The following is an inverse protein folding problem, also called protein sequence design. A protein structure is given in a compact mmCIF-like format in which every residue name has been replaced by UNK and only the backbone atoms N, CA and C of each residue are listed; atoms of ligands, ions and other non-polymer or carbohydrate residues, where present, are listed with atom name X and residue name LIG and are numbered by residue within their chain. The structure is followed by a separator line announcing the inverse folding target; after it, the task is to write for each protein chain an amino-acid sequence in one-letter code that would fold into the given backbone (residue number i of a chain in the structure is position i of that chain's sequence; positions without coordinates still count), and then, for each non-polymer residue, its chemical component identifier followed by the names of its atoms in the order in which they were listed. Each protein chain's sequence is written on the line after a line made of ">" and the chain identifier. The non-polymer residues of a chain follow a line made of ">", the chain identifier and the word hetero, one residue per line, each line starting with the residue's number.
data_IF_849629924495
#
_entry.id   IF_849629924495
#
_cell.length_a   1.000
_cell.length_b   1.000
_cell.length_c   1.000
_cell.angle_alpha   90.00
_cell.angle_beta   90.00
_cell.angle_gamma   90.00
#
_symmetry.space_group_name_H-M   'P 1'
#
loop_
_entity.id
_entity.type
_entity.pdbx_description
1 polymer ?
#
# COMPACT_ATOMS: atom_id res chain seq x y z
N UNK A 1 -15.65 21.99 -17.14
CA UNK A 1 -16.58 23.10 -17.55
C UNK A 1 -18.18 22.11 -17.38
N UNK A 2 -18.66 22.74 -16.23
CA UNK A 2 -20.22 22.27 -16.17
C UNK A 2 -21.11 23.29 -16.28
N UNK A 3 -21.75 22.70 -16.92
CA UNK A 3 -23.02 24.77 -17.33
C UNK A 3 -22.12 25.50 -18.03
N UNK A 4 -20.76 25.68 -18.74
CA UNK A 4 -19.85 26.65 -19.11
C UNK A 4 -19.53 27.65 -17.96
N UNK A 5 -19.28 26.75 -16.69
CA UNK A 5 -18.35 27.15 -15.59
C UNK A 5 -17.44 26.34 -15.54
N UNK A 6 -16.26 26.79 -15.65
CA UNK A 6 -14.83 26.42 -15.19
C UNK A 6 -14.55 26.44 -13.10
N UNK A 7 -13.92 25.61 -13.15
CA UNK A 7 -13.81 25.20 -11.82
C UNK A 7 -12.38 26.14 -11.15
N UNK A 8 -12.15 26.59 -10.57
CA UNK A 8 -10.32 26.84 -10.03
C UNK A 8 -9.46 26.21 -10.19
N UNK A 9 -7.83 26.47 -10.17
CA UNK A 9 -7.00 25.54 -9.95
C UNK A 9 -6.83 25.07 -8.76
N UNK A 10 -6.45 24.21 -8.16
CA UNK A 10 -5.90 23.48 -6.61
C UNK A 10 -4.89 22.92 -6.78
N UNK A 11 -3.86 23.33 -5.84
CA UNK A 11 -2.95 21.95 -5.27
C UNK A 11 -3.30 20.70 -5.07
N UNK A 12 -2.29 19.71 -5.24
CA UNK A 12 -2.56 18.88 -4.70
C UNK A 12 -0.94 18.18 -3.95
N UNK A 13 -2.06 18.45 -2.70
CA UNK A 13 -0.61 18.37 -1.12
C UNK A 13 -0.83 16.60 -0.96
N UNK A 14 -1.24 15.93 -1.29
CA UNK A 14 -1.14 14.67 -0.87
C UNK A 14 -1.92 13.38 -2.01
N UNK A 15 -1.03 11.94 -1.77
CA UNK A 15 -0.87 11.06 -2.81
C UNK A 15 -0.24 11.13 -3.82
N UNK A 16 -0.57 10.73 -4.79
CA UNK A 16 0.10 10.91 -6.44
C UNK A 16 -1.09 11.12 -7.51
N UNK A 17 -0.38 12.11 -8.59
CA UNK A 17 -1.42 12.59 -9.24
C UNK A 17 -2.06 11.28 -10.10
N UNK A 18 -2.90 11.01 -10.55
CA UNK A 18 -3.43 10.07 -11.51
C UNK A 18 -3.26 10.48 -12.79
N UNK A 19 -2.98 9.70 -13.86
CA UNK A 19 -3.31 10.29 -15.36
C UNK A 19 -1.12 10.87 -15.40
N UNK A 20 -1.00 11.22 -14.62
CA UNK A 20 0.93 11.03 -14.79
C UNK A 20 1.42 9.67 -14.70
N UNK A 21 2.19 10.27 -15.75
CA UNK A 21 3.17 8.66 -16.04
C UNK A 21 4.27 8.51 -14.71
N UNK A 22 4.38 9.73 -14.04
CA UNK A 22 4.94 9.57 -12.50
C UNK A 22 4.47 8.94 -11.60
N UNK A 23 3.10 9.10 -11.56
CA UNK A 23 1.81 8.68 -10.34
C UNK A 23 2.14 7.46 -10.26
N UNK A 24 2.03 6.11 -11.21
CA UNK A 24 2.32 4.57 -10.89
C UNK A 24 3.73 4.51 -9.93
N UNK A 25 4.55 5.11 -10.91
CA UNK A 25 5.91 4.77 -10.09
C UNK A 25 5.68 5.42 -9.02
N UNK A 26 5.50 6.56 -8.35
CA UNK A 26 5.73 7.20 -7.14
C UNK A 26 4.56 5.76 -6.42
N UNK A 27 3.50 6.04 -6.44
CA UNK A 27 2.98 4.84 -5.51
C UNK A 27 3.74 3.69 -5.48
N UNK A 28 4.41 3.03 -6.57
CA UNK A 28 4.93 1.63 -6.41
C UNK A 28 5.99 1.50 -4.99
N UNK A 29 6.71 2.71 -5.34
CA UNK A 29 7.70 2.97 -4.43
C UNK A 29 7.26 3.24 -3.29
N UNK A 30 5.94 3.87 -3.11
CA UNK A 30 5.34 4.17 -1.77
C UNK A 30 4.92 2.48 -1.06
N UNK A 31 4.57 2.01 -1.90
CA UNK A 31 3.42 0.85 -0.90
C UNK A 31 4.86 -0.61 -0.99
N UNK A 32 6.07 -0.68 -2.07
CA UNK A 32 7.21 -1.63 -1.63
C UNK A 32 7.78 -1.48 -0.20
N UNK A 33 7.91 0.09 0.23
CA UNK A 33 8.27 0.12 1.52
C UNK A 33 7.83 -0.93 2.74
N UNK A 34 6.86 -1.29 2.38
CA UNK A 34 5.69 -2.07 3.10
C UNK A 34 6.88 -3.59 3.65
N UNK A 35 7.38 -4.21 2.65
CA UNK A 35 8.39 -5.24 2.74
C UNK A 35 9.42 -4.81 3.75
N UNK A 36 10.04 -3.65 4.31
CA UNK A 36 10.27 -3.46 5.30
C UNK A 36 10.14 -3.29 6.63
N UNK A 37 8.73 -3.14 6.76
CA UNK A 37 8.02 -3.33 8.05
C UNK A 37 7.88 -4.74 8.21
N UNK A 38 7.85 -5.89 6.95
CA UNK A 38 7.68 -7.00 7.85
C UNK A 38 9.29 -8.04 8.23
N UNK A 39 8.61 -8.97 9.02
CA UNK A 39 10.13 -9.63 9.77
C UNK A 39 9.78 -11.57 9.65
N UNK A 40 8.50 -11.68 9.44
CA UNK A 40 7.82 -13.45 9.17
C UNK A 40 7.30 -13.20 7.98
N UNK A 41 6.66 -13.16 7.53
CA UNK A 41 5.82 -13.45 6.40
C UNK A 41 6.50 -12.57 5.21
N UNK A 42 6.07 -13.12 4.11
CA UNK A 42 6.64 -13.05 2.64
C UNK A 42 5.47 -11.56 1.93
N UNK A 43 5.75 -10.95 1.60
CA UNK A 43 4.61 -9.79 0.84
C UNK A 43 4.51 -9.95 -0.87
N UNK A 44 3.36 -10.46 -1.08
CA UNK A 44 3.39 -10.13 -2.66
C UNK A 44 2.23 -8.62 -2.85
N UNK A 45 2.77 -7.69 -3.91
CA UNK A 45 2.31 -6.46 -3.79
C UNK A 45 1.91 -6.23 -5.24
N UNK A 46 0.83 -6.06 -5.58
CA UNK A 46 0.75 -5.47 -6.96
C UNK A 46 -0.45 -4.47 -7.05
N UNK A 47 0.00 -3.11 -7.90
CA UNK A 47 -0.92 -2.22 -7.48
C UNK A 47 -1.24 -1.91 -6.09
N UNK A 48 -2.18 -1.65 -5.75
CA UNK A 48 -3.19 -1.23 -4.42
C UNK A 48 -3.16 -2.56 -3.50
N UNK A 49 -2.95 -3.75 -4.57
CA UNK A 49 -3.37 -5.01 -3.47
C UNK A 49 -2.00 -5.25 -2.96
N UNK A 50 -2.55 -5.98 -1.81
CA UNK A 50 -1.03 -6.78 -1.01
C UNK A 50 -1.75 -7.72 0.12
N UNK A 51 -0.89 -8.55 -0.18
CA UNK A 51 -1.00 -10.18 0.27
C UNK A 51 -0.17 -10.56 1.38
N UNK A 52 -0.21 -10.54 2.50
CA UNK A 52 1.05 -11.18 3.54
C UNK A 52 0.54 -13.08 3.74
N UNK A 53 1.64 -13.40 3.45
CA UNK A 53 1.65 -14.65 3.41
C UNK A 53 2.85 -15.60 4.53
N UNK A 54 1.91 -16.59 5.26
CA UNK A 54 3.18 -16.95 6.63
C UNK A 54 2.47 -18.70 6.33
N UNK A 55 3.31 -19.26 6.55
CA UNK A 55 2.91 -20.77 6.64
C UNK A 55 3.82 -21.84 7.37
N UNK A 56 2.61 -22.47 9.11
CA UNK A 56 3.35 -23.25 9.19
C UNK A 56 2.35 -24.23 9.71
N UNK A 57 2.77 -25.59 10.46
CA UNK A 57 1.75 -26.44 10.71
C UNK A 57 0.62 -26.22 12.12
N UNK A 58 1.22 -25.13 12.88
CA UNK A 58 0.73 -24.66 13.84
C UNK A 58 -0.30 -23.40 13.49
N UNK A 59 -1.73 -23.25 13.45
CA UNK A 59 -2.59 -22.05 13.45
C UNK A 59 -1.90 -21.33 14.17
N UNK A 60 -1.98 -21.34 15.64
CA UNK A 60 -1.57 -20.54 16.97
C UNK A 60 -0.38 -19.99 15.98
N UNK A 61 0.60 -20.23 15.85
CA UNK A 61 1.82 -19.53 15.48
C UNK A 61 1.71 -18.62 14.42
N UNK A 62 1.06 -19.42 13.25
CA UNK A 62 0.54 -18.30 11.77
C UNK A 62 -0.42 -16.78 12.22
N UNK A 63 -1.45 -17.47 13.20
CA UNK A 63 -2.23 -16.20 13.46
C UNK A 63 -1.12 -15.36 14.21
N UNK A 64 -0.51 -15.76 14.96
CA UNK A 64 0.64 -14.93 16.08
C UNK A 64 1.60 -13.50 14.67
N UNK A 65 2.01 -14.63 14.03
CA UNK A 65 3.03 -14.05 13.13
C UNK A 65 2.35 -13.32 12.09
N UNK A 66 1.49 -13.39 11.80
CA UNK A 66 0.70 -12.62 10.68
C UNK A 66 0.10 -11.38 11.40
N UNK A 67 -0.34 -11.72 12.57
CA UNK A 67 -0.65 -10.39 13.12
C UNK A 67 0.15 -9.44 13.50
N UNK A 68 1.22 -10.05 14.04
CA UNK A 68 2.64 -9.33 14.55
C UNK A 68 3.21 -8.24 13.24
N UNK A 69 3.04 -8.98 11.95
CA UNK A 69 3.39 -8.17 10.40
C UNK A 69 2.57 -7.31 10.26
N UNK A 70 1.49 -7.54 10.77
CA UNK A 70 0.13 -6.35 9.99
C UNK A 70 0.25 -5.60 11.04
N UNK A 71 0.59 -5.29 12.56
CA UNK A 71 0.17 -4.91 13.34
C UNK A 71 1.69 -3.69 12.89
N UNK A 72 3.24 -4.17 12.77
CA UNK A 72 4.22 -3.49 12.38
C UNK A 72 3.79 -2.87 10.89
N UNK A 73 3.00 -2.66 9.97
CA UNK A 73 3.03 -2.34 8.91
C UNK A 73 1.80 -0.85 9.08
N UNK A 74 1.62 -1.03 10.46
CA UNK A 74 0.55 0.28 10.68
C UNK A 74 1.22 1.55 11.47
N UNK A 75 2.40 1.14 11.83
CA UNK A 75 3.47 2.17 12.70
C UNK A 75 4.28 2.31 11.73
#
# INVERSE_FOLDING_TARGET
>A
MINGTTGEEAEVTLGVSTGSVFGPVGYIMHVNSIDNAVKHCSTYMYADDTSLMYAKRDVEIIEERLQADFVSILN
#
